data_IF_708559840320
#
_entry.id   IF_708559840320
#
_cell.length_a   1.000
_cell.length_b   1.000
_cell.length_c   1.000
_cell.angle_alpha   90.00
_cell.angle_beta   90.00
_cell.angle_gamma   90.00
#
_symmetry.space_group_name_H-M   'P 1'
#
loop_
_entity.id
_entity.type
_entity.pdbx_description
1 polymer ?
#
# COMPACT_ATOMS: atom_id res chain seq x y z
N UNK A 1 -9.89 17.16 -28.45
CA UNK A 1 -10.90 17.11 -27.87
C UNK A 1 -11.37 15.60 -28.08
N UNK A 2 -12.39 15.73 -26.73
CA UNK A 2 -12.46 13.75 -26.55
C UNK A 2 -14.23 14.54 -25.36
N UNK A 3 -15.23 13.83 -26.03
CA UNK A 3 -16.44 13.97 -25.03
C UNK A 3 -16.67 12.27 -25.18
N UNK A 4 -16.88 12.02 -23.74
CA UNK A 4 -17.73 10.78 -23.21
C UNK A 4 -18.78 11.08 -22.34
N UNK A 5 -20.07 10.31 -22.51
CA UNK A 5 -21.14 9.67 -21.44
C UNK A 5 -21.47 8.39 -21.56
N UNK A 6 -21.36 8.41 -20.50
CA UNK A 6 -21.75 7.04 -19.88
C UNK A 6 -23.08 7.32 -19.09
N UNK A 7 -23.87 6.02 -19.56
CA UNK A 7 -25.09 5.65 -18.53
C UNK A 7 -24.97 4.32 -18.40
N UNK A 8 -25.13 3.65 -17.14
CA UNK A 8 -25.14 2.36 -17.14
C UNK A 8 -25.96 1.96 -15.73
N UNK A 9 -27.36 1.35 -15.75
CA UNK A 9 -28.02 0.38 -15.20
C UNK A 9 -28.05 -0.55 -14.93
N UNK A 10 -27.99 -0.74 -13.57
CA UNK A 10 -28.07 -2.33 -12.74
C UNK A 10 -29.67 -3.09 -12.52
N UNK A 11 -30.71 -2.33 -12.44
CA UNK A 11 -31.85 -2.42 -12.46
C UNK A 11 -32.46 -2.72 -11.10
N UNK A 12 -31.49 -2.12 -10.41
CA UNK A 12 -31.75 -2.35 -8.97
C UNK A 12 -31.63 -1.23 -7.86
N UNK A 13 -30.89 -0.05 -8.77
CA UNK A 13 -31.27 1.32 -7.88
C UNK A 13 -31.04 2.54 -9.11
N UNK A 14 -31.05 3.71 -8.90
CA UNK A 14 -30.99 4.90 -9.75
C UNK A 14 -29.74 4.69 -10.83
N UNK A 15 -30.05 4.97 -11.94
CA UNK A 15 -28.79 4.38 -12.67
C UNK A 15 -27.36 5.30 -12.39
N UNK A 16 -26.16 4.89 -12.80
CA UNK A 16 -25.02 5.60 -12.97
C UNK A 16 -24.49 6.50 -14.10
N UNK A 17 -24.54 7.91 -13.89
CA UNK A 17 -24.58 9.07 -14.77
C UNK A 17 -23.12 9.72 -14.79
N UNK A 18 -22.21 9.91 -15.94
CA UNK A 18 -20.94 10.40 -15.82
C UNK A 18 -20.82 10.74 -17.22
N UNK A 19 -20.61 12.55 -17.16
CA UNK A 19 -19.83 12.99 -18.35
C UNK A 19 -18.47 13.41 -18.43
N UNK A 20 -17.88 13.99 -19.59
CA UNK A 20 -17.04 14.27 -19.53
C UNK A 20 -16.29 15.34 -20.51
N UNK A 21 -15.72 16.37 -20.86
CA UNK A 21 -15.18 16.82 -21.74
C UNK A 21 -13.69 16.84 -21.44
N UNK A 22 -12.78 16.44 -22.57
CA UNK A 22 -11.04 16.50 -22.24
C UNK A 22 -10.74 17.19 -23.31
N UNK A 23 -9.57 17.70 -23.44
CA UNK A 23 -8.61 18.87 -24.13
C UNK A 23 -7.64 18.31 -24.25
N UNK A 24 -6.52 18.41 -25.41
CA UNK A 24 -5.30 18.19 -25.42
C UNK A 24 -4.77 19.60 -26.64
N UNK A 25 -3.45 20.21 -25.84
CA UNK A 25 -3.00 20.94 -27.32
C UNK A 25 -1.34 20.74 -26.48
N UNK A 26 -0.63 20.77 -28.00
CA UNK A 26 0.95 20.44 -27.46
C UNK A 26 1.34 21.35 -28.57
N UNK A 27 2.43 21.93 -28.28
CA UNK A 27 3.59 22.47 -29.55
C UNK A 27 4.84 22.75 -28.90
N UNK A 28 5.41 22.43 -30.06
CA UNK A 28 6.87 22.18 -30.32
C UNK A 28 7.45 23.01 -31.19
N UNK A 29 8.32 23.89 -30.70
CA UNK A 29 9.24 24.90 -31.37
C UNK A 29 10.58 24.20 -31.28
N UNK A 30 11.12 24.15 -32.88
CA UNK A 30 12.13 23.79 -33.71
C UNK A 30 12.59 23.06 -33.11
N UNK A 31 11.80 21.66 -32.80
CA UNK A 31 12.31 20.62 -32.28
C UNK A 31 12.73 20.38 -31.17
N UNK A 32 12.72 21.62 -30.29
CA UNK A 32 13.66 22.13 -29.20
C UNK A 32 12.90 22.18 -27.75
N UNK A 33 11.95 22.75 -27.79
CA UNK A 33 10.97 23.06 -27.03
C UNK A 33 9.50 22.66 -26.48
N UNK A 34 8.85 22.09 -26.09
CA UNK A 34 7.82 21.27 -26.15
C UNK A 34 7.10 21.85 -24.85
N UNK A 35 5.71 22.57 -25.63
CA UNK A 35 4.68 22.61 -24.36
C UNK A 35 3.64 22.30 -24.67
N UNK A 36 2.70 21.80 -23.34
CA UNK A 36 1.57 20.83 -23.60
C UNK A 36 0.93 21.61 -22.49
N UNK A 37 -0.74 21.27 -22.94
CA UNK A 37 -1.85 22.20 -22.07
C UNK A 37 -3.03 20.91 -22.01
N UNK A 38 -3.45 20.17 -20.44
CA UNK A 38 -4.36 19.22 -21.02
C UNK A 38 -5.42 20.00 -20.03
N UNK A 39 -6.82 19.54 -20.14
CA UNK A 39 -7.57 19.69 -19.27
C UNK A 39 -8.80 18.75 -18.62
N UNK A 40 -9.16 18.23 -18.09
CA UNK A 40 -10.75 17.53 -17.77
C UNK A 40 -11.48 18.27 -17.28
N UNK A 41 -13.03 18.10 -17.99
CA UNK A 41 -14.16 18.92 -17.76
C UNK A 41 -14.97 17.64 -16.94
N UNK A 42 -15.28 17.16 -15.98
CA UNK A 42 -15.83 15.83 -15.63
C UNK A 42 -17.39 16.28 -14.66
N UNK A 43 -18.00 15.24 -15.17
CA UNK A 43 -19.32 15.75 -14.35
C UNK A 43 -19.98 14.34 -13.62
N UNK A 44 -20.16 14.16 -12.71
CA UNK A 44 -20.93 12.82 -11.94
C UNK A 44 -22.30 13.27 -11.06
N UNK A 45 -23.21 12.69 -11.10
CA UNK A 45 -24.31 12.51 -10.03
C UNK A 45 -24.25 12.61 -8.35
N UNK A 46 -23.20 11.94 -8.39
CA UNK A 46 -22.71 11.44 -6.70
C UNK A 46 -22.33 12.92 -6.32
N UNK A 47 -22.55 14.02 -6.54
CA UNK A 47 -22.57 15.51 -5.74
C UNK A 47 -23.50 15.89 -6.08
N UNK A 48 -24.11 17.01 -5.35
CA UNK A 48 -25.09 17.68 -5.34
C UNK A 48 -25.35 18.64 -6.49
N UNK A 49 -26.33 18.78 -6.72
CA UNK A 49 -26.74 20.36 -7.72
C UNK A 49 -25.59 21.33 -7.61
N UNK A 50 -24.87 21.85 -8.40
CA UNK A 50 -23.64 22.77 -8.33
C UNK A 50 -22.65 22.45 -7.76
N UNK A 51 -22.16 21.24 -7.63
CA UNK A 51 -20.81 20.45 -7.09
C UNK A 51 -20.53 19.14 -8.13
N UNK A 52 -21.58 18.84 -9.14
CA UNK A 52 -21.39 18.01 -9.97
C UNK A 52 -19.99 18.24 -10.57
N UNK A 53 -19.83 19.15 -11.59
CA UNK A 53 -18.65 19.15 -12.47
C UNK A 53 -17.33 20.01 -11.67
N UNK A 54 -16.42 19.17 -12.16
CA UNK A 54 -15.01 19.49 -11.58
C UNK A 54 -13.61 20.32 -13.01
N UNK A 55 -13.18 20.73 -12.93
CA UNK A 55 -12.01 20.66 -14.07
C UNK A 55 -10.83 21.23 -13.88
N UNK A 56 -10.33 20.30 -14.08
CA UNK A 56 -8.76 19.87 -14.19
C UNK A 56 -7.43 20.18 -14.80
N UNK A 57 -6.83 21.07 -14.88
CA UNK A 57 -6.35 21.34 -15.77
C UNK A 57 -4.28 20.75 -15.44
N UNK A 58 -4.06 20.80 -16.52
CA UNK A 58 -2.37 20.76 -16.72
C UNK A 58 -1.41 20.81 -17.67
N UNK A 59 -0.54 21.30 -17.30
CA UNK A 59 0.50 21.99 -18.09
C UNK A 59 2.08 21.06 -17.78
N UNK A 60 2.36 20.61 -19.01
CA UNK A 60 3.92 20.29 -19.18
C UNK A 60 4.77 21.34 -20.14
N UNK A 61 6.52 20.99 -19.61
CA UNK A 61 7.10 21.96 -20.80
C UNK A 61 8.41 20.89 -20.93
N UNK A 62 8.73 20.45 -21.61
CA UNK A 62 10.37 19.86 -22.51
C UNK A 62 11.22 21.02 -22.57
N UNK A 63 12.42 20.80 -22.59
CA UNK A 63 13.56 21.06 -23.19
C UNK A 63 14.81 20.17 -23.74
N UNK A 64 14.46 19.98 -24.99
CA UNK A 64 15.61 18.64 -26.12
C UNK A 64 16.90 19.57 -25.62
N UNK A 65 17.74 19.61 -24.81
CA UNK A 65 18.75 20.51 -24.60
C UNK A 65 19.82 19.40 -25.52
N UNK A 66 19.70 18.73 -25.64
CA UNK A 66 20.97 17.60 -27.02
C UNK A 66 20.61 18.47 -28.34
N UNK A 67 19.51 19.39 -28.12
CA UNK A 67 19.37 20.04 -30.18
C UNK A 67 19.73 21.43 -29.98
N UNK A 68 20.42 22.17 -29.21
CA UNK A 68 20.85 22.91 -28.97
C UNK A 68 22.13 23.36 -29.39
N UNK A 69 22.69 24.42 -30.34
CA UNK A 69 23.79 24.76 -31.10
C UNK A 69 24.84 24.19 -30.12
N UNK A 70 25.20 24.73 -28.87
CA UNK A 70 26.24 24.53 -28.29
C UNK A 70 25.94 23.11 -27.48
N UNK A 71 25.41 21.85 -27.70
CA UNK A 71 25.76 20.15 -27.89
C UNK A 71 26.10 19.85 -28.61
N UNK A 72 26.30 20.25 -30.17
CA UNK A 72 26.49 19.82 -30.72
C UNK A 72 27.97 19.03 -30.96
N UNK A 73 29.07 19.85 -30.48
CA UNK A 73 30.54 19.00 -30.19
C UNK A 73 30.55 17.73 -28.92
N UNK A 74 29.12 17.65 -28.27
CA UNK A 74 28.85 16.70 -27.50
C UNK A 74 28.34 15.47 -28.15
N UNK A 75 27.62 15.77 -28.60
CA UNK A 75 26.73 14.57 -29.41
C UNK A 75 27.05 13.48 -29.82
N UNK A 76 28.08 13.04 -30.01
CA UNK A 76 29.06 11.57 -29.93
C UNK A 76 28.84 11.36 -28.40
N UNK A 77 29.10 11.80 -27.35
CA UNK A 77 28.93 11.40 -26.10
C UNK A 77 27.44 11.13 -25.26
N UNK A 78 26.69 12.54 -25.76
CA UNK A 78 25.63 12.61 -25.21
C UNK A 78 24.56 13.21 -26.33
N UNK A 79 24.04 11.87 -26.64
CA UNK A 79 22.84 11.59 -28.00
C UNK A 79 21.54 12.29 -27.92
N UNK A 80 21.05 11.94 -26.02
CA UNK A 80 20.21 12.45 -25.83
C UNK A 80 19.97 13.32 -24.70
N UNK A 81 19.43 14.68 -24.25
CA UNK A 81 19.40 15.27 -23.28
C UNK A 81 17.92 15.96 -23.01
N UNK A 82 16.95 15.48 -22.62
CA UNK A 82 15.82 16.22 -22.29
C UNK A 82 15.93 16.73 -20.85
N UNK A 83 15.29 17.86 -20.22
CA UNK A 83 14.53 18.05 -18.97
C UNK A 83 12.77 18.37 -19.42
N UNK A 84 12.38 18.08 -18.54
CA UNK A 84 10.78 17.74 -18.58
C UNK A 84 10.36 18.13 -17.09
N UNK A 85 9.41 19.15 -17.17
CA UNK A 85 8.92 19.14 -15.81
C UNK A 85 6.97 19.33 -16.40
N UNK A 86 6.44 18.99 -14.94
CA UNK A 86 4.46 19.37 -15.40
C UNK A 86 4.23 19.15 -14.15
N UNK A 87 3.28 20.38 -14.43
CA UNK A 87 2.25 20.26 -12.88
C UNK A 87 0.43 20.20 -13.83
N UNK A 88 0.03 19.50 -12.61
CA UNK A 88 -1.42 19.44 -13.14
C UNK A 88 -2.65 19.18 -12.03
N UNK A 89 -3.41 18.98 -12.43
CA UNK A 89 -4.68 18.64 -11.42
C UNK A 89 -5.25 17.05 -11.94
N UNK A 90 -6.11 16.36 -11.33
CA UNK A 90 -6.33 15.27 -11.07
C UNK A 90 -7.90 15.25 -9.67
N UNK A 91 -8.82 14.93 -10.84
CA UNK A 91 -10.30 14.93 -9.68
C UNK A 91 -10.39 13.40 -9.68
N UNK A 92 -10.88 13.07 -8.14
CA UNK A 92 -11.62 11.67 -8.22
C UNK A 92 -13.05 12.21 -7.02
N UNK A 93 -13.76 10.99 -7.82
CA UNK A 93 -15.26 11.63 -8.01
C UNK A 93 -15.60 9.30 -6.77
N UNK A 94 -14.71 8.72 -6.39
CA UNK A 94 -14.88 7.77 -5.37
C UNK A 94 -15.51 8.01 -4.02
N UNK A 95 -16.64 7.76 -3.82
CA UNK A 95 -17.35 7.44 -2.46
C UNK A 95 -17.13 6.50 -1.73
N UNK A 96 -15.85 5.87 -1.56
CA UNK A 96 -15.94 4.39 -1.51
C UNK A 96 -17.05 3.54 -1.20
N UNK A 97 -17.98 3.54 -2.27
CA UNK A 97 -19.36 2.77 -2.56
C UNK A 97 -20.23 3.57 -2.49
N UNK A 98 -20.26 4.74 -1.68
CA UNK A 98 -21.65 5.39 -1.12
C UNK A 98 -22.11 6.20 -2.09
N UNK A 99 -23.41 5.96 -2.88
CA UNK A 99 -23.70 6.90 -3.75
C UNK A 99 -24.82 8.08 -2.73
N UNK A 100 -25.11 8.93 -3.53
CA UNK A 100 -25.68 10.19 -3.04
C UNK A 100 -25.54 10.77 -1.66
N UNK A 101 -24.30 10.82 -1.23
CA UNK A 101 -24.26 10.79 -0.22
C UNK A 101 -24.58 12.38 0.07
N UNK A 102 -24.70 13.03 -0.18
CA UNK A 102 -25.13 14.06 0.00
C UNK A 102 -26.71 14.33 0.74
N UNK A 103 -27.32 12.77 0.48
CA UNK A 103 -28.77 13.00 0.81
C UNK A 103 -28.64 11.81 2.33
N UNK A 104 -29.14 12.44 3.34
CA UNK A 104 -29.16 11.48 4.40
C UNK A 104 -30.11 10.25 4.39
N UNK A 105 -29.79 9.21 4.85
CA UNK A 105 -30.17 7.91 4.62
C UNK A 105 -31.22 8.25 5.89
N UNK A 106 -32.49 6.78 5.86
CA UNK A 106 -32.63 6.79 7.15
C UNK A 106 -32.57 5.21 7.35
N UNK A 107 -32.08 4.46 8.45
CA UNK A 107 -32.49 3.23 8.43
C UNK A 107 -33.42 2.16 9.00
N UNK A 108 -34.07 1.13 8.44
CA UNK A 108 -34.90 0.26 8.99
C UNK A 108 -34.44 -0.71 9.82
N UNK A 109 -35.17 -1.10 10.45
CA UNK A 109 -34.44 -1.75 11.77
C UNK A 109 -34.74 -3.38 11.75
N UNK A 110 -34.73 -3.71 10.58
CA UNK A 110 -34.53 -5.33 10.28
C UNK A 110 -33.43 -6.06 11.31
N UNK A 111 -32.29 -5.17 10.57
CA UNK A 111 -30.97 -5.82 10.99
C UNK A 111 -29.91 -5.15 11.59
N UNK A 112 -29.62 -3.92 11.90
CA UNK A 112 -28.36 -2.97 12.65
C UNK A 112 -28.76 -2.29 13.09
N UNK A 113 -30.12 -2.00 13.86
CA UNK A 113 -29.75 -1.40 15.40
C UNK A 113 -30.72 -1.73 15.92
N UNK A 114 -30.19 -1.68 17.04
CA UNK A 114 -30.82 -1.94 18.65
C UNK A 114 -31.44 -1.55 19.04
N UNK A 115 -32.33 -2.23 19.99
CA UNK A 115 -33.93 -1.94 20.35
C UNK A 115 -33.80 -0.79 21.11
N UNK A 116 -34.09 0.48 20.61
CA UNK A 116 -33.45 1.65 20.70
C UNK A 116 -34.92 2.36 21.74
N UNK A 117 -36.01 2.06 21.56
CA UNK A 117 -37.03 2.95 22.56
C UNK A 117 -37.75 1.36 22.96
N UNK A 118 -37.73 0.81 24.45
CA UNK A 118 -38.26 0.43 25.32
C UNK A 118 -39.57 0.95 25.83
N UNK A 119 -40.33 0.42 26.16
CA UNK A 119 -41.90 1.08 26.47
C UNK A 119 -42.40 -0.08 27.73
N UNK A 120 -43.18 0.55 28.54
CA UNK A 120 -43.21 0.10 29.85
C UNK A 120 -42.79 0.31 31.30
N UNK A 121 -43.08 0.09 32.44
CA UNK A 121 -42.60 0.40 33.49
C UNK A 121 -40.92 -0.41 33.65
N UNK A 122 -40.81 -1.67 33.29
CA UNK A 122 -39.66 -2.50 33.12
C UNK A 122 -38.50 -2.41 31.80
N UNK A 123 -38.92 -1.64 30.88
CA UNK A 123 -38.78 -1.75 29.54
C UNK A 123 -39.01 -3.24 28.45
N UNK A 124 -40.22 -4.06 28.74
CA UNK A 124 -40.29 -5.43 28.31
C UNK A 124 -41.27 -5.03 26.90
N UNK A 125 -41.48 -3.67 26.34
CA UNK A 125 -41.82 -3.90 24.79
C UNK A 125 -40.86 -2.53 24.20
N UNK A 126 -40.15 -4.05 23.37
CA UNK A 126 -39.11 -3.05 22.23
C UNK A 126 -39.80 -2.43 21.25
N UNK A 127 -39.75 -1.50 20.60
CA UNK A 127 -40.58 -1.47 19.02
C UNK A 127 -39.56 -0.95 18.20
N UNK A 128 -39.69 -1.53 17.05
CA UNK A 128 -38.62 -1.31 15.91
C UNK A 128 -38.65 0.10 15.87
N UNK A 129 -37.53 0.71 15.46
CA UNK A 129 -36.97 2.12 15.11
C UNK A 129 -36.96 2.95 13.76
N UNK A 130 -36.69 3.87 13.30
CA UNK A 130 -35.95 4.62 12.23
C UNK A 130 -35.07 5.05 12.90
N UNK A 131 -33.99 5.11 12.42
CA UNK A 131 -32.83 6.09 12.92
C UNK A 131 -32.08 6.83 11.64
N UNK A 132 -31.76 7.86 11.92
CA UNK A 132 -30.92 8.48 10.68
C UNK A 132 -29.77 7.68 10.58
N UNK A 133 -29.33 7.12 9.62
CA UNK A 133 -27.90 6.57 9.19
C UNK A 133 -26.94 7.44 8.97
N UNK A 134 -26.67 7.15 7.60
CA UNK A 134 -25.55 8.18 7.38
C UNK A 134 -26.22 9.37 7.46
N UNK A 135 -25.67 10.38 7.73
CA UNK A 135 -25.82 12.06 7.42
C UNK A 135 -25.54 12.40 6.30
N UNK A 136 -26.31 13.15 5.38
CA UNK A 136 -26.27 13.89 4.16
C UNK A 136 -25.03 15.08 4.06
N UNK A 137 -23.90 14.94 3.34
CA UNK A 137 -22.90 16.07 3.05
C UNK A 137 -23.56 16.50 1.70
N UNK A 138 -23.79 18.22 2.55
CA UNK A 138 -24.98 18.97 0.82
C UNK A 138 -23.04 19.60 0.22
N UNK A 139 -22.21 19.88 1.31
CA UNK A 139 -21.29 20.58 0.87
C UNK A 139 -20.12 19.65 -0.10
N UNK A 140 -20.20 18.02 0.04
CA UNK A 140 -19.42 17.06 -0.47
C UNK A 140 -19.09 17.57 -1.94
N UNK A 141 -18.00 17.30 -2.16
CA UNK A 141 -16.94 17.67 -3.73
C UNK A 141 -15.75 16.69 -4.13
N UNK A 142 -15.42 16.82 -5.14
CA UNK A 142 -14.34 16.32 -5.59
C UNK A 142 -13.16 16.45 -4.66
N UNK A 143 -12.59 15.11 -4.84
CA UNK A 143 -11.17 14.56 -4.25
C UNK A 143 -10.12 15.42 -5.51
N UNK A 144 -8.90 16.34 -4.57
CA UNK A 144 -8.29 16.75 -5.80
C UNK A 144 -6.77 16.00 -5.43
N UNK A 145 -5.97 15.68 -6.47
CA UNK A 145 -4.64 15.63 -6.07
C UNK A 145 -4.53 16.74 -7.34
N UNK A 146 -2.87 17.48 -6.78
CA UNK A 146 -2.25 18.34 -7.57
C UNK A 146 -0.52 17.39 -7.68
N UNK A 147 -0.72 17.14 -8.43
CA UNK A 147 0.89 16.06 -9.12
C UNK A 147 1.43 17.48 -9.65
N UNK A 148 2.78 17.17 -9.32
CA UNK A 148 4.18 17.81 -9.68
C UNK A 148 5.41 16.85 -10.17
N UNK A 149 5.63 17.26 -10.95
CA UNK A 149 7.06 16.02 -11.78
C UNK A 149 7.53 16.68 -12.27
N UNK A 150 9.04 16.51 -12.25
CA UNK A 150 10.35 16.94 -12.85
C UNK A 150 11.09 15.38 -13.27
N UNK A 151 11.55 15.77 -14.46
CA UNK A 151 12.56 14.30 -15.09
C UNK A 151 13.88 14.75 -15.97
N UNK A 152 14.56 14.21 -15.85
CA UNK A 152 15.72 13.72 -16.74
C UNK A 152 15.54 12.61 -17.85
N UNK A 153 15.72 13.10 -19.43
CA UNK A 153 15.85 11.83 -20.17
C UNK A 153 17.53 12.21 -20.68
N UNK A 154 18.05 11.17 -20.41
CA UNK A 154 19.74 11.21 -20.60
C UNK A 154 19.77 9.52 -21.63
N UNK A 155 20.64 10.03 -22.53
CA UNK A 155 21.09 9.33 -23.96
C UNK A 155 22.56 9.24 -23.74
N UNK A 156 23.46 8.17 -23.86
CA UNK A 156 24.89 8.56 -24.09
C UNK A 156 25.68 7.72 -25.22
N UNK A 157 26.40 8.04 -25.66
CA UNK A 157 27.19 7.19 -26.72
C UNK A 157 26.05 6.49 -27.84
N UNK A 158 25.96 7.39 -28.07
CA UNK A 158 24.94 7.12 -29.76
C UNK A 158 23.60 5.80 -29.03
N UNK A 159 22.81 6.48 -28.19
CA UNK A 159 22.01 5.37 -27.26
C UNK A 159 22.45 4.17 -26.46
N UNK A 160 23.45 3.79 -26.30
CA UNK A 160 23.85 3.06 -25.76
C UNK A 160 23.39 2.48 -24.50
N UNK A 161 23.36 3.88 -23.59
CA UNK A 161 23.27 4.05 -22.73
C UNK A 161 21.84 5.11 -22.27
N UNK A 162 20.43 4.79 -21.71
CA UNK A 162 19.67 5.57 -21.63
C UNK A 162 18.91 5.61 -20.36
N UNK A 163 19.02 6.35 -19.68
CA UNK A 163 18.98 6.63 -18.37
C UNK A 163 17.40 7.35 -17.98
N UNK A 164 16.47 7.73 -17.46
CA UNK A 164 15.46 8.69 -17.07
C UNK A 164 15.41 8.53 -15.44
N UNK A 165 15.36 9.57 -14.79
CA UNK A 165 15.18 10.43 -13.68
C UNK A 165 13.95 11.16 -13.83
N UNK A 166 13.10 10.52 -12.71
CA UNK A 166 11.98 11.07 -12.44
C UNK A 166 11.73 11.43 -10.94
N UNK A 167 11.29 12.90 -10.30
CA UNK A 167 11.19 12.96 -9.13
C UNK A 167 9.61 13.81 -8.94
N UNK A 168 8.36 13.02 -8.45
CA UNK A 168 7.16 13.53 -8.15
C UNK A 168 7.02 14.19 -6.41
N UNK A 169 6.10 14.90 -6.45
CA UNK A 169 5.23 15.35 -5.55
C UNK A 169 3.69 15.13 -5.92
N UNK A 170 2.98 14.42 -4.69
CA UNK A 170 1.78 14.52 -5.00
C UNK A 170 0.99 15.23 -3.80
N UNK A 171 0.15 15.95 -3.54
CA UNK A 171 -0.38 16.03 -2.46
C UNK A 171 -2.37 16.06 -2.57
N UNK A 172 -2.65 15.34 -2.40
CA UNK A 172 -4.11 15.04 -2.44
C UNK A 172 -4.82 15.45 -1.04
N UNK A 173 -5.95 16.44 -1.38
CA UNK A 173 -6.44 16.82 -0.85
C UNK A 173 -8.11 16.82 -0.79
N UNK A 174 -9.14 17.10 -0.21
CA UNK A 174 -10.21 16.97 0.11
C UNK A 174 -11.07 15.26 -0.14
N UNK A 175 -9.91 14.33 0.64
CA UNK A 175 -10.05 13.00 0.60
C UNK A 175 -11.18 12.84 1.56
N UNK A 176 -12.34 12.27 0.94
CA UNK A 176 -13.80 12.12 2.13
C UNK A 176 -13.05 10.90 3.08
N UNK A 177 -13.29 11.44 4.66
CA UNK A 177 -12.97 10.70 5.75
C UNK A 177 -14.43 10.81 6.91
N UNK A 178 -14.64 10.06 7.58
CA UNK A 178 -15.60 10.19 8.76
C UNK A 178 -14.94 10.91 9.38
N UNK A 179 -15.64 11.91 10.11
CA UNK A 179 -15.33 12.75 11.15
C UNK A 179 -15.45 12.64 12.71
N UNK A 180 -14.13 12.37 13.01
CA UNK A 180 -14.04 11.43 14.22
C UNK A 180 -13.44 12.08 15.55
N UNK A 181 -13.70 13.72 15.11
CA UNK A 181 -13.33 14.53 16.05
C UNK A 181 -14.62 15.30 16.74
N UNK A 182 -15.65 14.64 16.12
CA UNK A 182 -16.76 14.90 16.72
C UNK A 182 -17.48 14.03 18.02
N UNK A 183 -18.02 14.81 19.14
CA UNK A 183 -17.91 13.44 19.88
C UNK A 183 -19.07 13.07 20.37
N UNK A 184 -19.40 11.63 20.36
CA UNK A 184 -20.41 10.51 20.68
C UNK A 184 -21.27 11.78 21.31
N UNK A 185 -21.75 12.34 22.01
CA UNK A 185 -22.60 13.17 22.57
C UNK A 185 -23.04 14.11 21.84
N UNK A 186 -22.76 14.24 20.66
CA UNK A 186 -23.62 15.07 19.44
C UNK A 186 -24.51 14.18 19.39
N UNK A 187 -24.70 12.85 19.48
CA UNK A 187 -26.37 11.65 19.18
C UNK A 187 -26.37 11.16 17.87
N UNK A 188 -25.37 11.65 16.84
CA UNK A 188 -24.93 10.91 15.46
C UNK A 188 -25.05 9.24 15.76
N UNK A 189 -26.25 8.57 15.31
CA UNK A 189 -26.21 7.15 15.16
C UNK A 189 -24.41 6.87 14.53
N UNK A 190 -24.32 7.52 13.41
CA UNK A 190 -22.83 7.14 12.33
C UNK A 190 -22.09 8.39 12.77
N UNK A 191 -21.12 8.37 12.90
CA UNK A 191 -20.13 9.70 12.75
C UNK A 191 -20.60 10.59 10.99
N UNK A 192 -20.77 11.59 11.09
CA UNK A 192 -20.68 11.96 9.83
C UNK A 192 -19.22 12.04 9.03
N UNK A 193 -19.47 12.45 7.54
CA UNK A 193 -18.60 12.05 6.42
C UNK A 193 -18.11 13.42 5.88
N UNK A 194 -17.04 13.78 5.99
CA UNK A 194 -16.29 15.14 5.01
C UNK A 194 -15.18 15.36 4.86
N UNK A 195 -15.13 16.14 3.52
CA UNK A 195 -13.72 16.49 2.43
C UNK A 195 -12.68 17.19 3.28
N UNK A 196 -12.39 16.24 4.03
CA UNK A 196 -11.51 17.01 5.28
C UNK A 196 -9.63 16.29 5.10
N UNK A 197 -9.73 14.97 4.70
CA UNK A 197 -8.90 14.27 4.37
C UNK A 197 -7.30 14.81 3.41
N UNK A 198 -6.24 14.76 4.20
CA UNK A 198 -5.19 15.42 3.49
C UNK A 198 -4.19 14.19 3.12
N UNK A 199 -3.22 13.95 2.31
CA UNK A 199 -1.79 12.92 2.26
C UNK A 199 -1.00 13.58 0.90
N UNK A 200 -0.17 13.40 1.48
CA UNK A 200 0.83 14.13 0.78
C UNK A 200 1.76 12.39 -0.01
N UNK A 201 2.58 12.40 -1.36
CA UNK A 201 3.34 11.41 -1.72
C UNK A 201 4.17 12.16 -2.48
N UNK A 202 5.36 11.46 -2.19
CA UNK A 202 6.48 12.14 -2.47
C UNK A 202 7.79 10.87 -3.35
N UNK A 203 8.26 10.85 -4.06
CA UNK A 203 9.18 10.03 -4.70
C UNK A 203 10.22 9.96 -5.59
N UNK A 204 11.07 9.21 -5.78
CA UNK A 204 11.76 9.06 -7.42
C UNK A 204 11.90 8.03 -7.91
N UNK A 205 11.63 7.80 -9.18
CA UNK A 205 11.96 6.95 -10.26
C UNK A 205 12.78 6.97 -10.81
N UNK A 206 13.75 5.57 -11.43
CA UNK A 206 14.74 5.39 -12.10
C UNK A 206 14.68 4.52 -12.69
N UNK A 207 15.10 4.95 -14.27
CA UNK A 207 15.21 3.67 -15.17
C UNK A 207 16.38 3.64 -16.30
N UNK A 208 17.06 2.39 -16.19
CA UNK A 208 18.40 2.38 -16.70
C UNK A 208 18.13 1.46 -18.26
N UNK A 209 18.83 1.81 -18.88
CA UNK A 209 19.14 0.58 -20.01
C UNK A 209 19.97 0.67 -20.91
N UNK A 210 21.13 -0.35 -21.14
CA UNK A 210 22.40 -0.45 -21.68
C UNK A 210 22.34 -1.48 -22.75
N UNK A 211 22.60 -1.17 -23.97
CA UNK A 211 23.12 -1.91 -24.96
C UNK A 211 23.81 -2.06 -25.77
N UNK A 212 24.60 -2.72 -25.93
CA UNK A 212 25.98 -2.91 -26.29
C UNK A 212 26.52 -3.87 -27.47
N UNK A 213 26.83 -4.09 -28.58
CA UNK A 213 26.99 -4.95 -29.47
C UNK A 213 28.66 -4.82 -29.11
N UNK A 214 29.44 -5.80 -29.23
CA UNK A 214 30.90 -5.88 -28.86
C UNK A 214 31.20 -6.87 -29.84
N UNK A 215 31.66 -6.21 -31.10
CA UNK A 215 31.88 -6.92 -32.23
C UNK A 215 30.76 -7.68 -32.75
N UNK A 216 31.16 -8.17 -33.82
CA UNK A 216 29.84 -9.09 -34.61
C UNK A 216 29.12 -10.08 -34.03
N UNK A 217 29.83 -10.91 -33.15
CA UNK A 217 29.12 -12.21 -32.18
C UNK A 217 28.34 -11.57 -31.18
N UNK A 218 29.11 -10.85 -29.99
CA UNK A 218 28.58 -10.92 -28.95
C UNK A 218 27.78 -9.38 -28.28
N UNK A 219 26.42 -9.06 -27.89
CA UNK A 219 25.69 -8.39 -27.50
C UNK A 219 25.59 -8.63 -25.87
N UNK A 220 25.42 -7.48 -25.31
CA UNK A 220 25.42 -7.08 -23.84
C UNK A 220 23.88 -6.25 -23.30
N UNK A 221 22.96 -6.43 -22.75
CA UNK A 221 21.46 -5.81 -22.55
C UNK A 221 21.94 -5.47 -20.63
N UNK A 222 21.90 -4.78 -20.44
CA UNK A 222 21.32 -4.10 -19.38
C UNK A 222 20.50 -3.34 -19.14
N UNK A 223 19.29 -3.99 -17.85
CA UNK A 223 17.77 -3.09 -17.76
C UNK A 223 17.98 -2.83 -16.21
N UNK A 224 17.57 -1.65 -15.61
CA UNK A 224 17.21 -1.62 -14.36
C UNK A 224 16.39 -0.67 -14.47
N UNK A 225 15.40 -0.88 -13.03
CA UNK A 225 14.42 0.27 -12.80
C UNK A 225 14.45 0.12 -11.23
N UNK A 226 14.15 1.39 -10.61
CA UNK A 226 14.23 1.61 -9.40
C UNK A 226 12.93 2.64 -9.41
N UNK A 227 12.07 2.47 -8.05
CA UNK A 227 10.92 3.49 -7.14
C UNK A 227 10.90 2.90 -6.13
N UNK A 228 10.88 4.51 -5.20
CA UNK A 228 10.85 4.86 -4.13
C UNK A 228 9.89 5.83 -4.03
N UNK A 229 9.25 5.30 -3.24
CA UNK A 229 7.36 6.35 -3.12
C UNK A 229 7.03 6.06 -1.60
N UNK A 230 7.42 7.61 -1.29
CA UNK A 230 6.63 7.77 0.51
C UNK A 230 5.53 8.50 0.43
N UNK A 231 4.47 8.15 1.05
CA UNK A 231 3.31 9.20 1.85
C UNK A 231 2.86 9.34 3.13
N UNK A 232 2.73 10.16 3.40
CA UNK A 232 2.41 11.10 4.69
C UNK A 232 0.82 11.79 5.13
N UNK A 233 0.34 11.00 5.98
CA UNK A 233 -1.15 11.71 6.37
C UNK A 233 -1.24 13.04 6.64
N UNK A 234 -1.63 14.13 6.41
CA UNK A 234 -0.94 15.24 6.72
C UNK A 234 -2.21 15.71 7.90
N UNK A 235 -3.50 15.14 7.43
CA UNK A 235 -4.78 15.58 7.94
C UNK A 235 -5.57 14.38 7.50
N UNK A 236 -6.77 13.84 9.03
CA UNK A 236 -7.30 12.19 8.74
C UNK A 236 -8.28 12.52 9.62
N UNK A 237 -8.63 13.55 10.70
CA UNK A 237 -10.09 14.17 11.16
C UNK A 237 -10.03 13.08 12.19
N UNK A 238 -8.32 12.92 13.33
CA UNK A 238 -8.36 12.09 14.56
C UNK A 238 -9.36 12.55 15.45
N UNK A 239 -9.87 11.48 16.80
CA UNK A 239 -10.47 11.95 17.93
C UNK A 239 -9.49 12.96 18.50
N UNK A 240 -10.00 13.63 19.07
CA UNK A 240 -8.77 14.80 20.30
C UNK A 240 -8.19 14.08 20.69
N UNK A 241 -8.64 13.05 21.66
CA UNK A 241 -7.89 12.06 22.45
C UNK A 241 -6.55 11.13 21.93
N UNK A 242 -6.65 11.51 20.53
CA UNK A 242 -5.76 10.58 19.44
C UNK A 242 -4.24 11.83 19.15
N UNK A 243 -4.92 12.72 19.14
CA UNK A 243 -3.67 13.75 18.44
C UNK A 243 -2.59 13.90 19.29
N UNK A 244 -1.71 13.74 18.94
CA UNK A 244 0.24 14.31 19.61
C UNK A 244 0.17 12.80 20.54
N UNK A 245 -0.41 11.53 20.33
CA UNK A 245 -0.17 10.59 21.48
C UNK A 245 0.74 9.98 20.09
N UNK A 246 1.28 8.44 20.56
CA UNK A 246 1.70 7.31 19.86
C UNK A 246 0.94 6.77 18.88
N UNK A 247 -0.44 6.53 18.93
CA UNK A 247 -1.17 6.08 18.38
C UNK A 247 -1.80 7.33 17.06
N UNK A 248 -1.67 8.40 17.12
CA UNK A 248 -1.72 8.97 16.19
C UNK A 248 -1.25 8.80 14.72
N UNK A 249 -2.22 9.16 13.61
CA UNK A 249 -2.10 8.46 12.62
C UNK A 249 -1.15 9.29 11.69
N UNK A 250 -1.84 11.02 11.68
CA UNK A 250 -1.32 11.75 11.26
C UNK A 250 0.50 12.24 11.61
N UNK A 251 0.79 12.15 10.20
CA UNK A 251 2.37 12.15 10.28
C UNK A 251 2.90 10.56 10.08
N UNK A 252 2.45 9.73 9.69
CA UNK A 252 2.38 8.54 9.53
C UNK A 252 1.87 8.09 8.13
N UNK A 253 2.82 7.05 7.52
CA UNK A 253 2.25 6.63 5.61
C UNK A 253 0.44 6.22 6.20
N UNK A 254 0.16 6.01 5.01
CA UNK A 254 -1.90 5.40 5.09
C UNK A 254 -1.24 3.64 4.72
N UNK A 255 -1.92 3.35 5.72
CA UNK A 255 -2.12 2.00 6.37
C UNK A 255 -0.50 1.54 7.01
N UNK A 256 0.17 2.27 7.76
CA UNK A 256 0.93 2.41 9.08
C UNK A 256 0.36 1.03 9.92
N UNK A 257 1.29 0.36 10.16
CA UNK A 257 0.87 -0.71 10.84
C UNK A 257 1.31 -0.41 12.24
N UNK A 258 0.51 -0.13 13.21
CA UNK A 258 0.06 0.10 14.69
C UNK A 258 -0.21 -1.05 15.67
N UNK A 259 0.55 -0.87 16.69
CA UNK A 259 0.71 -2.16 18.17
C UNK A 259 1.44 -2.12 19.03
N UNK A 260 1.38 -3.38 19.72
CA UNK A 260 2.02 -3.15 21.24
C UNK A 260 3.68 -3.34 20.92
N UNK A 261 4.28 -2.68 21.57
CA UNK A 261 6.14 -3.64 21.52
C UNK A 261 6.26 -4.63 22.40
N UNK A 262 6.54 -5.82 21.88
CA UNK A 262 6.62 -6.94 22.97
C UNK A 262 8.51 -6.51 23.55
N UNK A 263 8.13 -6.66 24.83
CA UNK A 263 9.28 -6.74 26.11
C UNK A 263 10.38 -8.22 25.76
N UNK A 264 9.88 -9.39 26.29
CA UNK A 264 9.80 -10.56 26.63
C UNK A 264 8.66 -11.30 26.38
N UNK A 265 8.86 -12.67 26.62
CA UNK A 265 8.02 -13.56 27.56
C UNK A 265 7.73 -13.85 28.63
N UNK A 266 6.34 -13.52 29.72
CA UNK A 266 6.45 -13.61 31.00
C UNK A 266 7.12 -14.64 31.66
N UNK A 267 7.97 -14.71 32.43
CA UNK A 267 9.02 -15.83 33.32
C UNK A 267 7.38 -16.08 34.70
N UNK A 268 8.43 -16.67 35.75
CA UNK A 268 8.18 -17.56 37.03
C UNK A 268 8.66 -16.04 37.76
N UNK A 269 9.46 -15.40 37.71
CA UNK A 269 10.31 -13.53 38.14
C UNK A 269 8.98 -13.02 38.01
N UNK A 270 8.02 -12.92 37.17
CA UNK A 270 7.11 -11.80 37.18
C UNK A 270 5.87 -11.96 38.33
N UNK A 271 6.29 -12.87 38.55
CA UNK A 271 4.83 -13.26 39.53
C UNK A 271 4.67 -13.21 40.75
N UNK A 272 4.05 -12.58 41.88
CA UNK A 272 3.77 -13.38 43.31
C UNK A 272 2.90 -14.52 43.60
N UNK A 273 2.82 -14.96 42.67
CA UNK A 273 1.35 -16.43 42.70
C UNK A 273 1.53 -16.62 41.46
N UNK A 274 1.97 -17.57 40.55
CA UNK A 274 2.05 -17.97 39.01
C UNK A 274 0.66 -18.83 39.31
N UNK A 275 0.35 -19.61 39.76
CA UNK A 275 -0.67 -20.82 39.78
C UNK A 275 -2.37 -19.26 39.74
N UNK A 276 -2.24 -18.56 40.05
CA UNK A 276 -3.43 -17.47 40.08
C UNK A 276 -3.45 -16.18 39.31
N UNK A 277 -1.92 -16.53 38.44
CA UNK A 277 -1.22 -15.35 37.45
C UNK A 277 -1.34 -14.10 38.58
N UNK A 278 -1.02 -13.85 39.24
CA UNK A 278 -0.90 -12.54 40.43
C UNK A 278 0.72 -12.00 40.11
N UNK A 279 0.73 -10.73 39.39
CA UNK A 279 1.89 -10.51 39.00
C UNK A 279 2.27 -9.65 40.20
N UNK A 280 3.75 -9.21 39.88
CA UNK A 280 4.77 -8.71 40.99
C UNK A 280 4.24 -6.99 41.08
N UNK A 281 5.00 -6.52 42.03
CA UNK A 281 4.18 -5.22 42.37
C UNK A 281 5.48 -3.98 41.01
N UNK A 282 5.02 -3.34 40.41
CA UNK A 282 5.99 -2.42 39.54
C UNK A 282 5.90 -3.60 37.65
N UNK A 283 4.89 -4.81 37.30
CA UNK A 283 4.91 -5.13 36.19
C UNK A 283 3.60 -5.16 35.67
N UNK A 284 3.91 -4.27 34.56
CA UNK A 284 2.22 -3.74 33.90
C UNK A 284 1.19 -4.95 34.13
N UNK A 285 -0.12 -4.32 34.69
CA UNK A 285 -0.82 -5.41 34.31
C UNK A 285 -1.41 -5.57 32.72
N UNK A 286 -1.30 -7.05 32.09
CA UNK A 286 -1.90 -6.61 30.72
C UNK A 286 -3.78 -6.88 30.88
N UNK A 287 -4.31 -5.63 30.21
CA UNK A 287 -5.72 -5.32 30.22
C UNK A 287 -6.47 -6.71 29.03
N UNK A 288 -5.82 -7.19 28.51
CA UNK A 288 -6.87 -7.73 27.29
C UNK A 288 -7.18 -9.74 27.63
N UNK A 289 -6.71 -10.43 28.78
CA UNK A 289 -7.06 -11.46 29.84
C UNK A 289 -6.88 -11.10 30.77
N UNK A 290 -8.13 -12.08 31.18
CA UNK A 290 -7.85 -11.68 33.04
C UNK A 290 -6.86 -12.31 33.49
N UNK A 291 -5.87 -13.20 33.44
CA UNK A 291 -5.07 -14.21 34.00
C UNK A 291 -3.90 -14.07 32.84
N UNK A 292 -2.88 -13.60 32.85
CA UNK A 292 -1.71 -14.38 31.66
C UNK A 292 -0.89 -15.15 33.19
N UNK A 293 0.24 -15.83 32.47
CA UNK A 293 0.90 -17.00 33.08
C UNK A 293 2.29 -17.04 32.14
N UNK A 294 3.28 -17.40 32.70
CA UNK A 294 4.72 -17.72 32.13
C UNK A 294 5.10 -18.31 31.29
N UNK A 295 5.37 -17.42 29.91
CA UNK A 295 5.32 -17.61 28.79
C UNK A 295 4.31 -17.50 27.67
N UNK A 296 3.44 -16.10 27.98
CA UNK A 296 2.84 -15.49 27.76
C UNK A 296 3.76 -14.29 27.13
N UNK A 297 3.01 -12.99 25.98
CA UNK A 297 3.74 -12.08 25.57
C UNK A 297 3.96 -10.79 26.40
N UNK A 298 4.58 -10.56 27.01
CA UNK A 298 4.71 -9.15 27.89
C UNK A 298 5.07 -7.85 27.20
N UNK A 299 4.07 -6.76 27.47
CA UNK A 299 4.60 -5.71 26.56
C UNK A 299 4.94 -4.62 27.24
N UNK A 300 5.66 -3.56 26.57
CA UNK A 300 6.04 -2.85 27.21
C UNK A 300 4.76 -1.53 27.40
N UNK A 301 4.77 -0.96 28.61
CA UNK A 301 3.67 0.11 29.30
C UNK A 301 4.50 1.67 28.97
N UNK A 302 3.81 1.67 27.38
CA UNK A 302 4.65 3.61 27.00
C UNK A 302 4.18 4.23 28.25
N UNK A 303 3.15 4.51 28.65
CA UNK A 303 2.95 5.50 29.02
C UNK A 303 2.84 5.40 30.72
N UNK A 304 3.44 4.72 31.20
CA UNK A 304 3.98 4.37 32.53
C UNK A 304 2.82 4.22 33.88
N UNK A 305 1.57 3.76 33.15
CA UNK A 305 0.41 4.04 34.32
C UNK A 305 0.21 2.53 35.01
N UNK A 306 0.58 1.79 34.33
CA UNK A 306 1.14 0.53 35.07
C UNK A 306 0.11 -0.78 34.49
N UNK A 307 -0.60 -0.11 33.56
CA UNK A 307 -1.77 -1.31 32.80
C UNK A 307 -0.88 -0.95 30.91
N UNK A 308 -1.21 -2.35 30.35
CA UNK A 308 -0.91 -2.48 29.27
C UNK A 308 -2.19 -2.37 28.13
N UNK A 309 -2.73 -1.18 27.71
CA UNK A 309 -4.13 -1.24 27.11
C UNK A 309 -3.88 -0.16 25.76
N UNK A 310 -5.19 0.53 25.25
CA UNK A 310 -4.74 0.88 23.46
C UNK A 310 -3.97 1.97 23.42
N UNK A 311 -3.83 2.62 25.07
CA UNK A 311 -2.84 3.52 25.04
C UNK A 311 -1.31 3.70 24.58
N UNK A 312 -0.96 2.28 24.82
CA UNK A 312 0.55 1.39 24.48
C UNK A 312 0.69 0.89 23.14
N UNK A 313 -0.26 1.66 22.18
CA UNK A 313 0.04 1.53 20.96
C UNK A 313 0.76 2.24 20.44
N UNK A 314 2.00 1.95 19.42
CA UNK A 314 2.52 2.85 19.00
C UNK A 314 2.71 2.64 17.07
N UNK A 315 3.54 3.77 16.10
CA UNK A 315 3.65 2.70 14.95
C UNK A 315 4.74 1.54 15.33
N UNK A 316 4.15 0.47 14.45
CA UNK A 316 5.40 -0.55 14.32
C UNK A 316 5.85 -0.68 12.90
N UNK A 317 7.34 -0.81 12.90
CA UNK A 317 7.69 -1.33 11.08
C UNK A 317 7.04 -0.39 10.50
N UNK A 318 6.63 -0.90 9.25
CA UNK A 318 6.21 0.41 8.70
C UNK A 318 4.37 0.13 8.04
N UNK A 319 4.63 0.20 6.52
CA UNK A 319 2.99 -0.17 5.51
C UNK A 319 3.19 -1.89 5.25
N UNK A 320 2.60 -2.30 5.04
CA UNK A 320 2.03 -3.57 3.83
C UNK A 320 2.60 -3.27 2.30
N UNK A 321 1.92 -2.05 1.56
CA UNK A 321 2.56 -1.33 0.96
C UNK A 321 3.75 -1.40 0.61
N UNK A 322 4.79 -1.73 -0.46
CA UNK A 322 6.14 -1.61 -0.36
C UNK A 322 6.22 -0.40 -1.04
N UNK A 323 7.52 0.24 -0.19
CA UNK A 323 7.86 2.04 -0.30
C UNK A 323 9.02 2.10 -1.51
N UNK A 324 9.45 0.96 -1.43
CA UNK A 324 10.31 0.43 -2.53
C UNK A 324 10.18 -0.29 -3.28
N UNK A 325 10.04 -0.56 -4.98
CA UNK A 325 9.85 -1.46 -6.02
C UNK A 325 11.34 -1.54 -6.19
N UNK A 326 11.85 -2.34 -7.27
CA UNK A 326 13.06 -2.57 -8.08
C UNK A 326 12.85 -3.83 -8.66
N UNK A 327 13.83 -3.63 -10.03
CA UNK A 327 14.04 -4.79 -10.67
C UNK A 327 15.37 -4.32 -11.90
N UNK A 328 16.12 -5.12 -12.27
CA UNK A 328 17.10 -5.65 -12.98
C UNK A 328 17.28 -6.72 -13.75
N UNK A 329 17.86 -6.63 -15.07
CA UNK A 329 17.85 -7.66 -15.56
C UNK A 329 19.61 -7.80 -16.37
N UNK A 330 19.96 -9.27 -16.94
CA UNK A 330 21.11 -8.77 -17.27
C UNK A 330 20.48 -9.61 -19.17
N UNK A 331 20.92 -9.38 -20.30
CA UNK A 331 20.45 -9.78 -21.92
C UNK A 331 21.46 -10.44 -22.22
N UNK A 332 22.65 -11.40 -22.72
CA UNK A 332 23.41 -11.65 -23.26
C UNK A 332 23.38 -12.34 -24.09
N UNK A 333 23.62 -12.18 -25.23
CA UNK A 333 24.04 -12.43 -26.70
C UNK A 333 24.86 -13.07 -27.07
N UNK A 334 25.63 -14.30 -27.53
CA UNK A 334 27.04 -14.68 -27.96
C UNK A 334 27.02 -15.91 -29.01
N UNK A 335 26.68 -15.55 -30.35
CA UNK A 335 26.41 -16.32 -31.65
C UNK A 335 24.98 -16.44 -31.83
N UNK A 336 24.96 -17.94 -31.16
CA UNK A 336 23.68 -18.56 -31.68
C UNK A 336 22.80 -18.66 -30.02
N UNK A 337 23.97 -18.63 -28.83
CA UNK A 337 23.62 -18.59 -27.89
C UNK A 337 23.26 -17.21 -27.09
N UNK A 338 21.75 -17.54 -26.19
CA UNK A 338 21.42 -16.45 -25.23
C UNK A 338 20.84 -16.49 -23.98
N UNK A 339 21.44 -15.72 -23.62
CA UNK A 339 21.11 -15.58 -21.73
C UNK A 339 20.27 -14.65 -21.57
N UNK A 340 19.54 -14.46 -20.22
CA UNK A 340 18.53 -13.11 -19.60
C UNK A 340 18.36 -14.05 -18.64
N UNK A 341 18.35 -13.02 -17.56
CA UNK A 341 18.33 -13.36 -16.22
C UNK A 341 17.44 -11.93 -15.52
N UNK A 342 16.22 -11.89 -15.09
CA UNK A 342 15.70 -11.03 -14.74
C UNK A 342 15.75 -11.40 -13.06
N UNK A 343 15.66 -9.82 -11.90
CA UNK A 343 15.44 -10.02 -10.71
C UNK A 343 14.14 -9.01 -10.39
N UNK A 344 13.64 -9.08 -9.22
CA UNK A 344 12.70 -8.52 -9.22
C UNK A 344 12.64 -8.09 -7.56
N UNK A 345 12.45 -6.94 -6.93
CA UNK A 345 12.56 -7.30 -5.34
C UNK A 345 11.42 -5.88 -4.85
N UNK A 346 11.33 -5.82 -3.60
CA UNK A 346 10.44 -5.09 -3.15
C UNK A 346 11.30 -4.61 -1.69
N UNK A 347 11.40 -3.17 -1.09
CA UNK A 347 11.68 -3.07 0.05
C UNK A 347 10.47 -2.34 0.95
N UNK A 348 11.12 -2.33 2.50
CA UNK A 348 10.24 -1.27 3.49
C UNK A 348 8.77 -1.75 3.37
N UNK A 349 8.56 -3.19 3.22
CA UNK A 349 7.32 -3.66 3.63
C UNK A 349 7.21 -4.61 4.63
N UNK A 350 6.22 -4.43 5.23
CA UNK A 350 5.91 -5.36 6.72
C UNK A 350 4.79 -5.86 6.75
N UNK A 351 4.33 -6.97 7.48
CA UNK A 351 2.98 -7.48 7.66
C UNK A 351 3.25 -7.95 9.07
N UNK A 352 1.93 -7.77 9.62
CA UNK A 352 1.77 -8.75 10.96
C UNK A 352 1.12 -10.43 10.44
N UNK A 353 1.64 -11.02 11.01
CA UNK A 353 0.94 -12.75 10.89
C UNK A 353 -0.41 -12.60 11.06
N UNK A 354 -1.23 -13.30 10.68
CA UNK A 354 -2.82 -13.26 11.17
C UNK A 354 -2.90 -14.16 12.09
N UNK A 355 -4.18 -13.95 12.72
CA UNK A 355 -4.61 -15.42 13.58
C UNK A 355 -4.28 -16.62 13.18
N UNK A 356 -4.16 -16.96 12.06
CA UNK A 356 -4.74 -18.29 11.27
C UNK A 356 -2.94 -19.19 11.53
N UNK A 357 -2.09 -18.32 11.67
CA UNK A 357 -0.79 -19.18 12.15
C UNK A 357 -0.41 -18.68 13.53
N UNK A 358 -0.95 -18.22 14.39
CA UNK A 358 -1.26 -17.98 15.56
C UNK A 358 -1.78 -19.84 16.14
N UNK A 359 -1.14 -20.84 16.26
CA UNK A 359 -1.95 -21.61 17.22
C UNK A 359 -3.00 -21.60 18.19
N UNK A 360 -4.24 -22.58 18.42
CA UNK A 360 -4.82 -22.28 19.36
C UNK A 360 -5.01 -20.93 19.97
N UNK A 361 -5.00 -20.14 19.58
CA UNK A 361 -5.26 -18.54 20.19
C UNK A 361 -6.53 -18.24 19.75
N UNK A 362 -7.27 -18.86 18.46
CA UNK A 362 -8.79 -18.15 18.19
C UNK A 362 -9.69 -20.03 18.62
N UNK A 363 -10.94 -19.44 19.44
CA UNK A 363 -12.18 -19.85 19.21
C UNK A 363 -12.16 -21.47 19.50
N UNK A 364 -11.09 -22.65 19.88
CA UNK A 364 -11.47 -24.07 20.12
C UNK A 364 -11.35 -24.24 18.69
N UNK A 365 -11.16 -23.22 17.50
CA UNK A 365 -11.25 -24.18 16.56
C UNK A 365 -9.90 -24.83 15.72
N UNK A 366 -10.46 -25.93 14.72
CA UNK A 366 -9.49 -26.98 14.52
C UNK A 366 -8.32 -26.33 13.21
N UNK A 367 -7.76 -25.22 13.66
CA UNK A 367 -6.85 -24.84 12.95
C UNK A 367 -5.11 -25.62 12.72
N UNK A 368 -5.12 -25.88 11.38
CA UNK A 368 -3.64 -26.43 10.94
C UNK A 368 -2.61 -26.17 11.85
N UNK A 369 -2.09 -27.45 12.47
CA UNK A 369 -0.25 -27.11 13.32
C UNK A 369 0.59 -26.74 12.16
N UNK A 370 1.63 -25.62 12.00
CA UNK A 370 2.39 -25.93 11.66
C UNK A 370 3.78 -26.74 11.56
N UNK A 371 4.28 -26.92 10.74
CA UNK A 371 5.46 -27.57 11.19
C UNK A 371 6.66 -27.22 12.13
N UNK A 372 6.98 -25.80 11.93
CA UNK A 372 7.66 -25.35 12.90
C UNK A 372 6.88 -24.85 14.60
N UNK A 373 5.73 -25.78 14.88
CA UNK A 373 4.64 -25.66 16.12
C UNK A 373 6.12 -26.10 17.40
N UNK A 374 7.24 -27.00 16.94
CA UNK A 374 7.96 -27.02 18.02
C UNK A 374 8.96 -26.22 18.35
N UNK A 375 9.21 -24.77 17.94
CA UNK A 375 9.82 -23.77 17.97
C UNK A 375 8.94 -23.13 19.12
N UNK A 376 8.51 -23.18 19.87
CA UNK A 376 7.47 -22.37 21.00
C UNK A 376 8.01 -22.48 22.70
N UNK A 377 7.78 -21.81 23.36
CA UNK A 377 7.81 -22.04 24.59
C UNK A 377 6.75 -22.82 25.25
N UNK A 378 7.30 -24.02 26.01
CA UNK A 378 6.95 -24.85 26.84
C UNK A 378 7.74 -24.54 28.45
N UNK A 379 6.94 -25.42 29.72
CA UNK A 379 7.57 -25.16 30.87
C UNK A 379 9.01 -26.00 30.67
N UNK A 380 9.00 -27.15 29.89
CA UNK A 380 10.56 -27.52 29.63
C UNK A 380 11.56 -26.76 28.92
N UNK A 381 10.71 -26.17 28.19
CA UNK A 381 12.13 -24.54 27.37
C UNK A 381 11.39 -23.57 27.37
N UNK A 382 11.95 -23.16 28.35
CA UNK A 382 11.49 -21.80 29.09
C UNK A 382 12.23 -20.16 28.06
N UNK A 383 12.78 -20.85 26.33
CA UNK A 383 13.59 -19.88 25.83
C UNK A 383 12.45 -18.53 25.52
N UNK A 384 13.29 -17.46 25.48
CA UNK A 384 12.83 -16.50 25.12
C UNK A 384 13.15 -15.94 23.52
N UNK A 385 14.16 -17.29 22.78
CA UNK A 385 13.94 -16.93 21.63
C UNK A 385 13.11 -18.31 20.77
N UNK A 386 11.97 -18.11 20.80
CA UNK A 386 11.22 -18.96 20.17
C UNK A 386 9.82 -18.06 19.07
N UNK A 387 9.61 -19.30 18.12
CA UNK A 387 8.24 -18.37 17.43
C UNK A 387 7.23 -18.04 18.11
N UNK A 388 6.85 -19.17 18.73
CA UNK A 388 5.10 -19.21 19.31
C UNK A 388 5.45 -18.74 20.65
N UNK A 389 4.80 -18.05 21.77
CA UNK A 389 4.82 -17.78 23.27
C UNK A 389 3.81 -19.01 23.35
N UNK A 390 3.90 -19.57 24.51
CA UNK A 390 3.01 -20.23 25.22
C UNK A 390 1.74 -20.45 24.94
N UNK A 391 1.80 -21.92 24.41
CA UNK A 391 0.63 -22.64 23.77
C UNK A 391 -0.62 -22.34 24.87
N UNK A 392 -1.87 -22.36 24.66
CA UNK A 392 -3.17 -22.34 25.34
C UNK A 392 -3.84 -23.16 24.95
N UNK A 393 -5.41 -23.07 25.44
CA UNK A 393 -6.47 -24.58 25.48
C UNK A 393 -7.47 -23.49 25.24
N UNK A 394 -7.58 -23.05 23.66
CA UNK A 394 -8.63 -21.83 23.80
C UNK A 394 -8.11 -20.47 23.27
N UNK A 395 -8.51 -19.64 23.48
CA UNK A 395 -8.61 -17.73 22.73
C UNK A 395 -7.53 -17.18 23.88
N UNK A 396 -6.33 -17.12 23.35
CA UNK A 396 -5.47 -16.10 24.05
C UNK A 396 -5.08 -14.48 23.53
N UNK A 397 -5.88 -13.78 24.36
CA UNK A 397 -6.32 -12.44 23.60
C UNK A 397 -4.70 -12.00 24.18
N UNK A 398 -4.27 -11.89 24.98
CA UNK A 398 -3.42 -11.26 25.14
C UNK A 398 -1.90 -12.11 23.73
N UNK A 399 -2.15 -13.13 23.83
CA UNK A 399 -0.65 -13.44 23.03
C UNK A 399 -1.28 -13.00 21.22
N UNK A 400 -2.35 -12.65 21.31
CA UNK A 400 -2.81 -12.63 19.91
C UNK A 400 -3.21 -11.06 19.32
N UNK A 401 -2.69 -10.11 20.39
CA UNK A 401 -2.57 -8.80 19.91
C UNK A 401 -1.30 -8.49 19.02
N UNK A 402 -2.25 -7.47 17.85
CA UNK A 402 -0.91 -6.94 16.56
C UNK A 402 0.19 -6.48 17.59
N UNK A 403 1.77 -6.75 17.56
CA UNK A 403 2.80 -6.34 17.84
C UNK A 403 4.06 -6.46 17.33
N UNK A 404 5.21 -6.28 17.66
CA UNK A 404 6.39 -6.60 17.39
C UNK A 404 6.14 -8.08 17.24
N UNK A 405 6.17 -8.90 18.16
CA UNK A 405 6.04 -10.13 18.04
C UNK A 405 5.76 -10.83 16.55
N UNK A 406 4.45 -10.66 16.27
CA UNK A 406 4.29 -11.00 14.81
C UNK A 406 4.45 -10.13 13.86
N UNK A 407 5.02 -9.34 14.19
CA UNK A 407 5.40 -8.57 12.85
C UNK A 407 6.72 -8.74 12.01
N UNK A 408 6.85 -8.91 10.77
CA UNK A 408 7.49 -9.49 9.91
C UNK A 408 7.77 -8.55 8.49
N UNK A 409 8.99 -8.42 8.34
CA UNK A 409 9.86 -7.89 7.00
C UNK A 409 9.61 -8.57 5.70
N UNK A 410 8.64 -8.05 4.93
CA UNK A 410 8.52 -8.65 4.16
C UNK A 410 9.06 -8.95 2.29
N UNK A 411 10.16 -7.80 3.12
CA UNK A 411 11.11 -7.42 1.65
C UNK A 411 11.90 -8.33 1.46
N UNK A 412 11.94 -8.54 -0.22
CA UNK A 412 12.97 -10.06 -1.31
C UNK A 412 13.41 -9.33 -2.17
N UNK A 413 14.28 -10.38 -2.93
CA UNK A 413 15.03 -10.43 -4.02
C UNK A 413 14.40 -11.32 -4.28
N UNK A 414 14.01 -11.78 -6.26
CA UNK A 414 13.55 -12.95 -6.56
C UNK A 414 14.13 -12.81 -7.63
N UNK A 415 15.15 -14.16 -8.03
CA UNK A 415 15.39 -14.46 -9.65
C UNK A 415 14.25 -14.59 -10.31
N UNK A 416 13.50 -14.07 -10.65
CA UNK A 416 11.98 -14.00 -11.45
C UNK A 416 12.05 -15.08 -12.47
N UNK A 417 12.99 -14.81 -14.03
CA UNK A 417 13.33 -15.51 -15.01
C UNK A 417 14.56 -15.46 -15.18
N UNK A 418 14.67 -16.88 -15.53
CA UNK A 418 16.27 -17.25 -16.08
C UNK A 418 16.19 -18.00 -17.63
N UNK A 419 16.99 -17.53 -18.50
CA UNK A 419 16.35 -18.77 -19.79
C UNK A 419 17.60 -18.80 -20.56
N UNK A 420 17.77 -19.98 -21.26
CA UNK A 420 18.71 -19.92 -21.93
C UNK A 420 18.63 -20.77 -23.07
N UNK A 421 18.85 -19.77 -24.26
CA UNK A 421 18.51 -20.16 -25.71
C UNK A 421 19.58 -20.58 -26.39
N UNK A 422 19.13 -21.03 -27.80
CA UNK A 422 20.02 -21.96 -28.71
C UNK A 422 19.40 -21.58 -30.04
N UNK A 423 19.42 -20.36 -31.06
CA UNK A 423 18.98 -20.71 -32.35
C UNK A 423 19.82 -21.06 -33.36
N UNK A 424 19.18 -22.16 -34.12
CA UNK A 424 19.63 -22.72 -34.90
C UNK A 424 20.47 -22.14 -36.14
N UNK A 425 21.59 -22.36 -36.30
CA UNK A 425 22.22 -21.70 -37.44
C UNK A 425 21.22 -21.54 -38.81
N UNK A 426 21.51 -21.05 -39.32
CA UNK A 426 20.63 -21.25 -40.94
C UNK A 426 21.09 -21.98 -41.61
N UNK A 427 22.31 -22.10 -41.67
CA UNK A 427 22.89 -23.21 -42.15
C UNK A 427 22.29 -25.37 -42.25
N UNK A 428 21.91 -25.31 -40.98
CA UNK A 428 21.24 -26.74 -40.39
C UNK A 428 19.81 -26.35 -40.84
N UNK A 429 19.37 -25.57 -41.47
CA UNK A 429 18.13 -25.32 -41.98
C UNK A 429 17.75 -24.96 -43.38
N UNK A 430 18.72 -24.88 -44.13
CA UNK A 430 18.86 -25.37 -45.44
C UNK A 430 18.13 -26.28 -46.21
N UNK A 431 17.26 -25.87 -47.17
CA UNK A 431 16.39 -27.76 -47.49
C UNK A 431 15.23 -27.87 -46.63
N UNK A 432 14.56 -27.57 -45.31
CA UNK A 432 13.48 -27.33 -44.60
C UNK A 432 13.05 -26.03 -45.24
N UNK A 433 11.55 -26.04 -45.16
CA UNK A 433 10.14 -25.04 -44.99
C UNK A 433 10.45 -24.22 -43.91
N UNK A 434 11.09 -24.47 -42.58
CA UNK A 434 11.49 -23.68 -41.46
C UNK A 434 12.79 -22.41 -41.62
N UNK A 435 12.32 -21.19 -41.44
CA UNK A 435 13.64 -20.34 -41.73
C UNK A 435 14.37 -20.17 -40.37
N UNK A 436 13.43 -20.43 -39.26
CA UNK A 436 13.92 -20.16 -38.08
C UNK A 436 13.17 -20.79 -37.11
N UNK A 437 14.48 -21.79 -35.83
CA UNK A 437 14.28 -22.18 -34.87
C UNK A 437 15.03 -21.96 -33.59
N UNK A 438 14.74 -21.82 -32.90
CA UNK A 438 15.09 -21.70 -31.64
C UNK A 438 14.59 -22.75 -30.39
N UNK A 439 15.64 -23.72 -29.72
CA UNK A 439 15.64 -24.18 -28.56
C UNK A 439 15.95 -23.47 -27.28
N UNK A 440 14.80 -23.38 -26.24
CA UNK A 440 15.39 -22.89 -24.98
C UNK A 440 14.91 -22.96 -23.97
N UNK A 441 15.26 -23.03 -23.02
CA UNK A 441 15.23 -23.51 -21.29
C UNK A 441 14.57 -22.20 -20.66
N UNK A 442 13.43 -21.83 -19.84
CA UNK A 442 12.97 -21.18 -18.72
C UNK A 442 12.63 -21.82 -17.46
N UNK A 443 13.06 -20.92 -16.37
CA UNK A 443 12.67 -21.06 -15.18
C UNK A 443 12.13 -20.00 -14.52
N UNK A 444 11.44 -19.99 -13.75
CA UNK A 444 10.44 -19.19 -13.02
C UNK A 444 10.48 -19.10 -11.73
N UNK A 445 10.44 -17.75 -10.76
CA UNK A 445 10.53 -18.02 -9.40
C UNK A 445 11.67 -18.80 -9.00
N UNK A 446 12.66 -18.90 -9.94
CA UNK A 446 13.60 -19.83 -9.23
C UNK A 446 14.42 -19.51 -8.01
N UNK A 447 14.43 -18.75 -7.36
CA UNK A 447 15.29 -18.27 -6.22
C UNK A 447 14.94 -16.85 -5.22
N UNK A 448 14.34 -16.92 -4.18
CA UNK A 448 14.47 -16.14 -3.56
C UNK A 448 14.85 -15.86 -2.33
N UNK A 449 15.29 -14.30 -2.07
CA UNK A 449 16.06 -13.75 -1.49
C UNK A 449 15.35 -13.18 0.01
N UNK A 450 15.01 -13.13 0.96
CA UNK A 450 14.05 -12.56 2.04
C UNK A 450 14.62 -13.34 3.47
N UNK A 451 14.06 -12.36 4.46
CA UNK A 451 14.26 -12.49 5.85
C UNK A 451 13.33 -13.60 6.30
N UNK A 452 11.84 -13.13 5.63
CA UNK A 452 10.91 -14.13 5.71
C UNK A 452 11.53 -15.54 4.99
N UNK A 453 10.79 -16.50 5.65
CA UNK A 453 11.02 -18.16 5.20
C UNK A 453 9.75 -18.72 5.43
N UNK A 454 8.82 -18.25 6.15
CA UNK A 454 7.67 -19.11 6.53
C UNK A 454 6.67 -19.62 5.05
N UNK A 455 6.90 -19.01 4.10
CA UNK A 455 6.61 -19.18 2.71
C UNK A 455 7.04 -18.03 1.83
N UNK A 456 6.19 -17.59 0.75
CA UNK A 456 6.22 -17.19 -0.51
C UNK A 456 6.02 -15.30 0.23
N UNK A 457 6.91 -14.72 0.07
CA UNK A 457 6.87 -13.14 0.46
C UNK A 457 5.72 -12.26 -0.10
N UNK A 458 5.45 -12.72 -1.77
CA UNK A 458 4.80 -12.36 -2.79
C UNK A 458 3.06 -12.52 -1.82
N UNK A 459 2.60 -14.00 -1.25
CA UNK A 459 1.79 -14.09 -0.78
C UNK A 459 1.05 -13.54 -0.13
N UNK A 460 0.02 -13.14 -0.23
CA UNK A 460 -0.96 -12.52 1.40
C UNK A 460 -1.71 -14.04 1.91
N UNK A 461 -1.63 -13.52 3.27
CA UNK A 461 -2.37 -14.49 4.50
C UNK A 461 -3.57 -14.34 4.11
#
# INVERSE_FOLDING_TARGET
LLFNRRHYDKGESLPYRNQGLAGRASYTYSGKYVAEFNFGYNGTENFAKGKRYGFFPSAAVGWIVSEEPFMQPFRNTISKLKLRASYGQVGNANLKGRRFAYISTILDQWNDVPDLYRWGLDGDYGRNNMVEGDFGIPDLTWEIVNKANVGLELGLFNGMVDLQVDFFDERRNNILVELNSIPATSGFYRNPWGNRGKVKNQGAEVTLNVNKQIGKDFFIGLMGSFTYAHNEIIDKDEPLGTIGTTRAETGHPVGQIFGYVHDRLFTEDDFKDVENGVLKDGVPKQTFTAKVRPGDIKYVDLDKNGFIDTYDQMAIGGTENPEIVYGFGVNLRWKELDFGAMFQGIGRTWRILSSNIMPASNKGSMYNIFDNYQDRWTVDNQSQDVFYPRADYGPNANNSQKSTWWLRNMSFLRLKNLELGYSCPKKWLQGFVISNARVFVRGTNLLTFSKFNLWDPELAT
#
